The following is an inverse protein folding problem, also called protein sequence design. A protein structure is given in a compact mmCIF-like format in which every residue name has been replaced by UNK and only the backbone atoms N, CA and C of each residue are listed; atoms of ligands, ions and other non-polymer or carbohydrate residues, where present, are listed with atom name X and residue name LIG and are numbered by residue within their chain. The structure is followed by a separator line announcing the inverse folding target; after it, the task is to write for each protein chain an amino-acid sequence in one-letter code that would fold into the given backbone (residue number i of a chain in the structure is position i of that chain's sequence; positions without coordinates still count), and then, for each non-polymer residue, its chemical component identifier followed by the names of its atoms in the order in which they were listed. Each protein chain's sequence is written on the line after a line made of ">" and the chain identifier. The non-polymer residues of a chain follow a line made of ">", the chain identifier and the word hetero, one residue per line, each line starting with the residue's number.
data_IF_661199001345
#
_entry.id   IF_661199001345
#
_cell.length_a   1.000
_cell.length_b   1.000
_cell.length_c   1.000
_cell.angle_alpha   90.00
_cell.angle_beta   90.00
_cell.angle_gamma   90.00
#
_symmetry.space_group_name_H-M   'P 1'
#
loop_
_entity.id
_entity.type
_entity.pdbx_description
1 polymer ?
#
# COMPACT_ATOMS: atom_id res chain seq x y z
N UNK A 1 2.08 -17.43 -1.08
CA UNK A 1 3.14 -16.66 -0.35
C UNK A 1 4.30 -17.17 -0.87
N UNK A 2 5.38 -16.27 -1.24
CA UNK A 2 6.63 -16.45 -2.14
C UNK A 2 7.25 -17.06 -0.55
N UNK A 3 8.41 -17.68 -1.14
CA UNK A 3 9.24 -17.59 0.15
C UNK A 3 10.55 -17.40 -0.51
N UNK A 4 11.59 -16.44 0.15
CA UNK A 4 13.20 -16.37 0.01
C UNK A 4 13.81 -16.40 0.96
N UNK A 5 14.84 -16.81 0.67
CA UNK A 5 16.46 -16.93 1.72
C UNK A 5 17.19 -15.49 1.36
N UNK A 6 17.24 -14.93 2.28
CA UNK A 6 17.97 -13.48 2.42
C UNK A 6 18.73 -13.49 4.00
N UNK A 7 20.23 -13.05 3.57
CA UNK A 7 21.01 -12.92 4.55
C UNK A 7 20.75 -11.59 5.17
N UNK A 8 20.58 -11.61 6.68
CA UNK A 8 20.33 -10.46 7.51
C UNK A 8 22.01 -10.05 8.28
N UNK A 9 22.12 -9.17 8.51
CA UNK A 9 23.13 -9.00 9.46
C UNK A 9 22.86 -8.71 10.88
N UNK A 10 23.20 -9.24 11.78
CA UNK A 10 23.01 -9.57 13.17
C UNK A 10 22.40 -8.09 14.20
N UNK A 11 23.09 -6.73 13.46
CA UNK A 11 22.23 -5.80 14.05
C UNK A 11 20.94 -5.75 13.76
N UNK A 12 20.26 -5.90 12.35
CA UNK A 12 19.30 -6.18 12.09
C UNK A 12 18.25 -7.14 12.72
N UNK A 13 19.11 -8.33 12.82
CA UNK A 13 18.84 -9.26 13.27
C UNK A 13 17.71 -8.92 14.86
N UNK A 14 18.78 -8.85 15.64
CA UNK A 14 18.24 -7.95 16.86
C UNK A 14 16.92 -6.75 16.88
N UNK A 15 16.79 -6.08 16.19
CA UNK A 15 16.09 -4.83 15.75
C UNK A 15 14.54 -5.70 15.45
N UNK A 16 14.80 -6.93 14.63
CA UNK A 16 13.64 -7.52 14.03
C UNK A 16 13.07 -8.64 15.28
N UNK A 17 14.04 -9.06 16.15
CA UNK A 17 13.61 -9.60 17.76
C UNK A 17 12.73 -8.70 18.44
N UNK A 18 13.18 -7.55 18.59
CA UNK A 18 12.72 -6.21 19.08
C UNK A 18 11.14 -6.41 18.45
N UNK A 19 11.11 -6.12 17.69
CA UNK A 19 9.99 -5.63 16.73
C UNK A 19 8.31 -7.16 17.10
N UNK A 20 9.28 -8.12 16.89
CA UNK A 20 8.62 -9.31 17.07
C UNK A 20 7.96 -9.01 18.56
N UNK A 21 8.75 -8.88 19.08
CA UNK A 21 8.38 -9.34 20.71
C UNK A 21 7.11 -8.05 20.89
N UNK A 22 7.51 -6.67 20.56
CA UNK A 22 6.65 -5.11 21.00
C UNK A 22 4.87 -5.83 20.08
N UNK A 23 5.01 -6.28 19.24
CA UNK A 23 4.26 -6.58 18.39
C UNK A 23 3.67 -7.91 18.79
N UNK A 24 4.23 -8.66 19.25
CA UNK A 24 3.85 -10.34 20.00
C UNK A 24 3.58 -11.26 18.31
N UNK A 25 4.24 -11.20 18.11
CA UNK A 25 4.48 -11.51 16.92
C UNK A 25 5.44 -13.50 16.68
N UNK A 26 4.65 -13.99 15.96
CA UNK A 26 5.33 -15.50 15.96
C UNK A 26 6.61 -16.03 15.37
N UNK A 27 6.72 -15.20 14.33
CA UNK A 27 8.36 -15.26 12.96
C UNK A 27 8.64 -13.93 13.35
N UNK A 28 9.77 -13.95 12.62
CA UNK A 28 10.87 -13.16 11.66
C UNK A 28 10.02 -12.67 10.52
N UNK A 29 9.46 -13.41 9.72
CA UNK A 29 8.99 -12.90 8.63
C UNK A 29 7.73 -12.19 8.96
N UNK A 30 6.81 -12.57 9.65
CA UNK A 30 5.83 -11.23 10.32
C UNK A 30 6.42 -10.25 10.73
N UNK A 31 7.17 -10.25 11.15
CA UNK A 31 8.08 -8.83 11.52
C UNK A 31 8.45 -7.78 10.60
N UNK A 32 9.25 -8.52 9.43
CA UNK A 32 9.99 -8.37 7.96
C UNK A 32 8.69 -7.52 7.50
N UNK A 33 7.09 -8.23 7.41
CA UNK A 33 5.97 -7.74 7.12
C UNK A 33 5.53 -6.79 7.63
N UNK A 34 5.40 -6.82 8.66
CA UNK A 34 5.15 -5.61 9.67
C UNK A 34 5.81 -4.07 9.22
N UNK A 35 7.07 -4.03 9.31
CA UNK A 35 8.10 -3.22 9.15
C UNK A 35 7.72 -2.58 7.28
N UNK A 36 7.88 -3.65 6.79
CA UNK A 36 7.68 -3.11 5.02
C UNK A 36 5.95 -2.43 4.48
N UNK A 37 5.36 -2.93 5.43
CA UNK A 37 4.05 -2.82 5.08
C UNK A 37 3.73 -1.12 6.06
N UNK A 38 4.54 -0.97 7.15
CA UNK A 38 4.49 0.56 7.90
C UNK A 38 5.73 1.65 6.64
N UNK A 39 6.62 1.23 6.44
CA UNK A 39 7.23 2.05 5.92
C UNK A 39 7.25 1.87 4.43
N UNK A 40 6.29 1.11 3.85
CA UNK A 40 5.77 0.81 2.18
C UNK A 40 5.05 2.48 1.80
N UNK A 41 4.19 2.98 3.17
CA UNK A 41 3.63 4.30 2.72
C UNK A 41 4.33 5.44 2.74
N UNK A 42 5.94 5.69 3.08
CA UNK A 42 6.51 6.50 3.63
C UNK A 42 7.79 6.72 2.30
N UNK A 43 7.88 5.39 1.77
CA UNK A 43 9.47 5.13 0.67
C UNK A 43 8.84 4.68 -0.58
N UNK A 44 7.31 4.35 -0.30
CA UNK A 44 6.50 4.06 -2.09
C UNK A 44 6.25 5.51 -2.34
N UNK A 45 6.52 5.71 -3.99
CA UNK A 45 5.63 6.83 -4.61
C UNK A 45 4.28 6.48 -4.73
N UNK A 46 3.59 7.85 -4.28
CA UNK A 46 1.61 7.53 -4.16
C UNK A 46 1.31 6.12 -5.44
N UNK A 47 1.96 6.29 -6.48
CA UNK A 47 1.45 4.94 -7.36
C UNK A 47 1.85 3.92 -6.93
N UNK A 48 3.10 3.91 -6.29
CA UNK A 48 3.20 2.52 -6.21
C UNK A 48 2.41 1.73 -4.35
N UNK A 49 1.84 2.90 -3.86
CA UNK A 49 1.16 2.42 -2.73
C UNK A 49 -0.07 1.59 -2.67
N UNK A 50 -0.29 0.65 -1.83
CA UNK A 50 -1.41 -0.56 -2.11
C UNK A 50 -2.74 -0.11 -2.16
N UNK A 51 -2.73 1.01 -1.23
CA UNK A 51 -4.25 2.08 -1.23
C UNK A 51 -4.34 2.29 -3.01
N UNK A 52 -3.74 3.00 -3.56
CA UNK A 52 -3.34 3.68 -4.92
C UNK A 52 -4.20 2.59 -5.92
N UNK A 53 -3.89 0.83 -5.67
CA UNK A 53 -4.29 -0.09 -6.40
C UNK A 53 -5.31 -0.11 -6.41
N UNK A 54 -5.50 -0.16 -4.76
CA UNK A 54 -7.03 -0.52 -4.59
C UNK A 54 -8.37 0.03 -5.58
N UNK A 55 -7.43 1.55 -5.65
CA UNK A 55 -8.36 2.97 -5.74
C UNK A 55 -8.93 2.98 -7.62
N UNK A 56 -7.60 2.43 -8.29
CA UNK A 56 -7.28 1.96 -9.28
C UNK A 56 -8.66 0.42 -9.60
N UNK A 57 -8.60 -0.11 -8.97
CA UNK A 57 -9.18 -1.77 -9.17
C UNK A 57 -11.07 -1.55 -9.05
N UNK A 58 -11.03 -0.27 -7.91
CA UNK A 58 -12.56 0.54 -7.93
C UNK A 58 -13.04 0.96 -9.36
N UNK A 59 -11.74 1.80 -10.04
CA UNK A 59 -12.57 2.86 -11.34
C UNK A 59 -12.17 1.61 -12.47
N UNK A 60 -11.86 0.56 -11.91
CA UNK A 60 -11.94 -0.71 -13.06
C UNK A 60 -13.61 -1.59 -12.84
N UNK A 61 -13.20 -1.55 -12.12
CA UNK A 61 -14.85 -2.18 -11.56
C UNK A 61 -16.16 -1.29 -12.05
N UNK A 62 -16.12 -0.66 -11.62
CA UNK A 62 -16.72 0.56 -11.83
C UNK A 62 -17.34 1.18 -13.62
N UNK A 63 -15.94 0.81 -14.30
CA UNK A 63 -16.45 0.87 -15.75
C UNK A 63 -16.20 2.66 -16.19
N UNK A 64 -15.18 2.60 -17.01
CA UNK A 64 -15.59 4.16 -18.02
C UNK A 64 -15.92 5.00 -17.63
N UNK A 65 -15.24 5.56 -16.90
CA UNK A 65 -15.93 7.14 -16.56
C UNK A 65 -16.34 8.18 -17.53
N UNK A 66 -17.85 9.03 -17.17
CA UNK A 66 -18.72 9.22 -18.16
C UNK A 66 -17.82 10.33 -18.67
N UNK A 67 -17.92 10.37 -20.71
CA UNK A 67 -17.26 11.26 -21.11
C UNK A 67 -17.95 12.45 -21.43
N UNK A 68 -17.49 13.10 -21.10
CA UNK A 68 -17.85 14.78 -20.87
C UNK A 68 -17.20 15.69 -22.36
N UNK A 69 -17.95 16.42 -22.89
CA UNK A 69 -18.01 17.01 -24.66
C UNK A 69 -17.62 18.58 -24.16
N UNK A 70 -17.54 19.48 -22.60
CA UNK A 70 -16.95 20.27 -22.40
C UNK A 70 -16.69 20.64 -21.04
N UNK A 71 -16.02 21.05 -20.48
CA UNK A 71 -15.84 21.53 -19.09
C UNK A 71 -16.99 22.00 -18.26
N UNK A 72 -18.38 22.85 -19.01
CA UNK A 72 -19.35 23.39 -18.63
C UNK A 72 -20.13 21.90 -18.51
N UNK A 73 -19.99 21.23 -18.85
CA UNK A 73 -21.10 19.88 -18.89
C UNK A 73 -20.41 19.35 -17.30
N UNK A 74 -19.46 19.03 -17.51
CA UNK A 74 -18.42 18.39 -16.03
C UNK A 74 -18.78 19.40 -14.67
N UNK A 75 -18.60 20.35 -14.70
CA UNK A 75 -18.62 21.19 -13.64
C UNK A 75 -20.63 21.20 -13.28
N UNK A 76 -21.16 21.35 -14.26
CA UNK A 76 -22.36 21.10 -13.92
C UNK A 76 -22.81 19.94 -12.93
N UNK A 77 -22.20 18.97 -13.03
CA UNK A 77 -22.41 17.74 -12.28
C UNK A 77 -21.63 17.18 -10.98
N UNK A 78 -20.44 17.93 -11.06
CA UNK A 78 -19.75 18.05 -9.84
C UNK A 78 -20.06 19.03 -8.75
N UNK A 79 -20.61 20.75 -8.93
CA UNK A 79 -21.03 21.14 -8.11
C UNK A 79 -23.03 21.23 -7.90
N UNK A 80 -23.31 20.57 -8.43
CA UNK A 80 -25.06 20.49 -8.50
C UNK A 80 -25.07 19.18 -7.01
N UNK A 81 -24.09 18.37 -6.37
CA UNK A 81 -24.07 17.47 -5.82
C UNK A 81 -23.57 18.27 -4.05
#
# INVERSE_FOLDING_TARGET
>A
MVQAMIEIPEEANQILNIVKARYNLKTKSEAITKIVIECGGNILEPELRPEYLEKLKKIQEEGYGKTFTSIEQLRKIIEKR
#
